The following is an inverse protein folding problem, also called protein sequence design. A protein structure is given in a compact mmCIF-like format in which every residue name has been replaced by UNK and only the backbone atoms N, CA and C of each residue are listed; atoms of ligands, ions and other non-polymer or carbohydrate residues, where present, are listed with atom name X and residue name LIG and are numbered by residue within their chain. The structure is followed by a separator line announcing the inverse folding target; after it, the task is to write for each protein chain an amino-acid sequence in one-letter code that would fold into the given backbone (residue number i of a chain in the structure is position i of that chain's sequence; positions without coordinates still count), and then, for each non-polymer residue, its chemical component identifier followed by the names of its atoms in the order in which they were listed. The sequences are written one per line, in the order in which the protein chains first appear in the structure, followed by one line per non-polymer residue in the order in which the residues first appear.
data_IF_677621863355
#
_entry.id   IF_677621863355
#
_cell.length_a   1.000
_cell.length_b   1.000
_cell.length_c   1.000
_cell.angle_alpha   90.00
_cell.angle_beta   90.00
_cell.angle_gamma   90.00
#
_symmetry.space_group_name_H-M   'P 1'
#
loop_
_entity.id
_entity.type
_entity.pdbx_description
1 polymer ?
#
# COMPACT_ATOMS: atom_id res chain seq x y z
N UNK A 1 23.77 0.52 -5.91
CA UNK A 1 25.10 0.83 -5.88
C UNK A 1 25.72 1.72 -7.34
N UNK A 2 25.82 1.32 -8.22
CA UNK A 2 26.18 2.42 -9.14
C UNK A 2 25.44 3.44 -9.77
N UNK A 3 23.84 3.51 -10.00
CA UNK A 3 22.86 4.34 -9.95
C UNK A 3 23.07 5.29 -9.04
N UNK A 4 22.27 4.46 -8.39
CA UNK A 4 22.29 4.85 -6.68
C UNK A 4 23.05 5.90 -6.35
N UNK A 5 24.83 5.69 -6.57
CA UNK A 5 25.66 6.89 -6.52
C UNK A 5 25.75 8.28 -7.27
N UNK A 6 25.53 7.71 -8.65
CA UNK A 6 25.01 8.98 -9.57
C UNK A 6 24.35 9.88 -9.31
N UNK A 7 22.97 9.22 -8.73
CA UNK A 7 21.93 9.77 -8.30
C UNK A 7 22.03 10.73 -7.04
N UNK A 8 22.84 10.08 -6.14
CA UNK A 8 23.02 11.21 -5.00
C UNK A 8 24.06 12.33 -5.48
N UNK A 9 25.33 11.99 -6.62
CA UNK A 9 25.88 13.14 -6.84
C UNK A 9 24.90 14.14 -7.73
N UNK A 10 23.96 13.96 -8.52
CA UNK A 10 23.32 14.95 -9.11
C UNK A 10 22.42 15.30 -7.89
N UNK A 11 21.98 14.88 -6.98
CA UNK A 11 20.85 15.82 -6.19
C UNK A 11 21.99 16.46 -5.53
N UNK A 12 23.13 15.62 -5.20
CA UNK A 12 24.03 16.66 -4.33
C UNK A 12 24.52 18.42 -4.65
N UNK A 13 24.66 18.08 -6.04
CA UNK A 13 24.62 19.18 -6.79
C UNK A 13 23.29 19.79 -6.93
N UNK A 14 21.99 19.61 -7.20
CA UNK A 14 20.69 20.14 -7.33
C UNK A 14 20.06 21.42 -5.35
N UNK A 15 21.46 20.33 -4.44
CA UNK A 15 21.16 20.68 -3.15
C UNK A 15 21.36 22.25 -2.70
N UNK A 16 23.14 22.19 -4.00
CA UNK A 16 23.71 23.52 -3.43
C UNK A 16 22.61 24.91 -4.38
N UNK A 17 21.77 24.26 -5.15
CA UNK A 17 21.20 25.28 -5.98
C UNK A 17 19.80 26.48 -5.52
N UNK A 18 19.21 26.28 -4.42
CA UNK A 18 18.43 26.06 -3.28
C UNK A 18 18.40 25.85 -2.20
N UNK A 19 17.98 26.72 -0.79
CA UNK A 19 17.40 26.39 0.26
C UNK A 19 16.75 25.22 0.53
N UNK A 20 15.99 25.35 -0.26
CA UNK A 20 14.86 23.92 -0.50
C UNK A 20 15.47 22.62 -0.81
N UNK A 21 16.26 22.81 -2.28
CA UNK A 21 16.59 21.24 -2.05
C UNK A 21 17.42 21.25 -1.50
N UNK A 22 18.28 22.17 -0.66
CA UNK A 22 19.17 21.47 0.53
C UNK A 22 18.20 20.58 1.65
N UNK A 23 17.23 21.53 2.12
CA UNK A 23 16.61 21.00 3.16
C UNK A 23 15.80 19.53 2.46
N UNK A 24 15.49 19.37 1.56
CA UNK A 24 15.33 17.86 0.94
C UNK A 24 16.00 17.06 0.88
N UNK A 25 17.22 17.55 0.53
CA UNK A 25 18.85 17.01 0.61
C UNK A 25 19.00 16.06 1.81
N UNK A 26 18.98 16.86 3.04
CA UNK A 26 19.19 17.40 4.39
C UNK A 26 18.07 15.85 4.94
N UNK A 27 16.87 15.64 4.25
CA UNK A 27 16.10 14.95 5.13
C UNK A 27 15.39 13.37 4.55
N UNK A 28 16.25 13.38 3.08
CA UNK A 28 16.33 12.57 2.44
C UNK A 28 17.53 11.12 3.54
N UNK A 29 18.97 12.18 3.93
CA UNK A 29 20.31 11.35 4.28
C UNK A 29 18.92 11.55 5.45
N UNK A 30 18.62 11.77 6.30
CA UNK A 30 17.91 11.66 7.72
C UNK A 30 17.30 10.00 7.54
N UNK A 31 16.62 10.13 6.38
CA UNK A 31 15.98 8.43 6.14
C UNK A 31 16.55 7.37 5.68
N UNK A 32 17.59 7.79 4.77
CA UNK A 32 18.56 6.81 3.97
C UNK A 32 18.34 6.57 2.88
N UNK A 33 19.51 6.87 2.02
CA UNK A 33 19.36 6.84 0.49
C UNK A 33 18.71 5.57 -0.39
N UNK A 34 19.02 4.37 0.50
CA UNK A 34 18.92 2.89 0.15
C UNK A 34 17.02 3.04 0.24
N UNK A 35 16.48 4.10 0.60
CA UNK A 35 14.86 3.80 0.98
C UNK A 35 14.39 5.15 -0.09
N UNK A 36 14.93 5.82 -0.85
CA UNK A 36 14.75 6.45 -2.08
C UNK A 36 14.50 5.32 -3.33
N UNK A 37 13.36 5.57 -3.99
CA UNK A 37 12.75 4.30 -4.91
C UNK A 37 13.47 5.48 -6.24
N UNK A 38 12.58 7.11 -6.20
CA UNK A 38 12.40 7.79 -7.25
C UNK A 38 12.25 9.02 -6.98
N UNK A 39 13.03 9.96 -8.12
CA UNK A 39 12.82 11.38 -7.59
C UNK A 39 12.40 11.94 -8.92
N UNK A 40 11.69 13.12 -9.06
CA UNK A 40 11.76 14.23 -9.88
C UNK A 40 13.06 15.41 -10.04
N UNK A 41 13.10 15.96 -11.23
CA UNK A 41 14.39 16.49 -11.43
C UNK A 41 14.58 17.82 -10.55
N UNK A 42 13.10 18.25 -10.57
CA UNK A 42 13.07 19.71 -9.33
C UNK A 42 12.64 19.41 -7.88
N UNK A 43 12.96 17.93 -7.33
CA UNK A 43 12.66 17.56 -5.89
C UNK A 43 11.36 17.64 -5.44
N UNK A 44 9.95 18.34 -6.46
CA UNK A 44 9.00 18.21 -5.81
C UNK A 44 7.85 16.82 -5.53
N UNK A 45 8.51 16.07 -6.52
CA UNK A 45 8.02 14.72 -5.94
C UNK A 45 9.41 13.79 -5.83
N UNK A 46 9.01 12.42 -4.78
CA UNK A 46 9.68 12.04 -4.27
C UNK A 46 8.98 10.45 -4.07
N UNK A 47 9.82 9.10 -4.25
CA UNK A 47 9.24 8.05 -3.87
C UNK A 47 9.80 6.99 -3.34
N UNK A 48 9.47 7.01 -2.09
CA UNK A 48 10.19 5.85 -0.77
C UNK A 48 9.62 4.18 -0.70
N UNK A 49 10.94 3.48 -0.53
CA UNK A 49 10.53 1.98 -0.23
C UNK A 49 10.44 1.79 0.95
N UNK A 50 9.41 1.19 1.86
CA UNK A 50 9.37 0.65 2.80
C UNK A 50 9.37 -0.67 2.56
N UNK A 51 10.17 -1.62 3.87
CA UNK A 51 9.91 -3.12 4.04
C UNK A 51 9.50 -3.34 5.26
N UNK A 52 7.88 -4.09 5.04
CA UNK A 52 7.29 -4.24 6.29
C UNK A 52 8.16 -5.72 6.88
N UNK A 53 7.46 -6.07 8.61
CA UNK A 53 8.12 -7.25 8.74
C UNK A 53 7.85 -8.38 8.38
N UNK A 54 7.23 -8.90 7.02
CA UNK A 54 7.14 -10.03 6.13
C UNK A 54 7.87 -9.94 4.76
N UNK A 55 8.67 -8.81 4.97
CA UNK A 55 9.36 -8.54 3.76
C UNK A 55 9.12 -8.00 2.15
N UNK A 56 7.44 -7.71 2.48
CA UNK A 56 7.01 -6.86 1.67
C UNK A 56 7.50 -5.62 1.08
N UNK A 57 7.18 -5.50 0.02
CA UNK A 57 7.69 -3.71 -0.19
C UNK A 57 7.16 -3.06 -0.22
N UNK A 58 6.76 -2.05 -0.40
CA UNK A 58 5.36 -0.59 0.19
C UNK A 58 6.20 0.87 -0.48
N UNK A 59 5.79 1.43 -1.40
CA UNK A 59 6.38 2.69 -1.96
C UNK A 59 5.05 3.66 -2.23
N UNK A 60 5.69 4.71 -1.02
CA UNK A 60 5.36 5.94 -0.70
C UNK A 60 5.51 7.00 -1.74
N UNK A 61 4.56 7.33 -2.59
CA UNK A 61 4.90 8.75 -3.22
C UNK A 61 4.70 10.01 -2.54
N UNK A 62 5.52 10.74 -2.69
CA UNK A 62 5.30 12.39 -1.91
C UNK A 62 5.02 13.33 -3.14
N UNK A 63 4.67 14.31 -2.58
CA UNK A 63 4.38 15.49 -3.40
C UNK A 63 4.59 16.64 -2.74
N UNK A 64 6.01 17.61 -3.11
CA UNK A 64 5.72 18.85 -2.10
C UNK A 64 5.18 20.34 -2.92
N UNK A 65 5.28 21.06 -2.50
CA UNK A 65 4.39 22.18 -3.16
C UNK A 65 5.24 23.42 -2.21
N UNK A 66 4.96 24.50 -2.83
CA UNK A 66 6.02 25.81 -2.27
C UNK A 66 5.51 25.75 -1.05
N UNK A 67 4.40 25.32 -0.29
CA UNK A 67 4.10 25.51 0.87
C UNK A 67 4.59 24.42 1.92
N UNK A 68 5.59 23.81 1.49
CA UNK A 68 6.51 22.60 2.41
C UNK A 68 7.22 23.42 3.49
N UNK A 69 7.46 22.95 4.55
CA UNK A 69 6.63 22.43 5.43
C UNK A 69 5.54 22.86 5.94
N UNK A 70 5.50 23.73 5.85
CA UNK A 70 3.99 24.33 6.88
C UNK A 70 3.31 23.88 6.68
N UNK A 71 2.65 22.88 5.48
CA UNK A 71 1.78 22.36 4.79
C UNK A 71 2.21 20.89 4.95
N UNK A 72 1.24 20.10 5.39
CA UNK A 72 1.63 18.24 4.79
C UNK A 72 1.95 18.34 3.55
N UNK A 73 2.36 17.83 3.18
CA UNK A 73 2.96 17.00 1.63
C UNK A 73 1.60 16.01 1.34
N UNK A 74 1.53 15.77 0.17
CA UNK A 74 0.63 15.15 -0.49
C UNK A 74 1.23 13.58 -0.76
N UNK A 75 0.38 12.66 -0.46
CA UNK A 75 0.92 11.44 -0.39
C UNK A 75 0.19 10.39 -1.10
N UNK A 76 0.89 9.54 -1.87
CA UNK A 76 0.07 8.33 -2.48
C UNK A 76 0.87 6.83 -2.28
N UNK A 77 -0.27 6.06 -1.71
CA UNK A 77 0.34 4.89 -1.57
C UNK A 77 -0.72 3.82 -1.56
N UNK A 78 0.03 2.39 -2.12
CA UNK A 78 -1.21 1.56 -2.43
C UNK A 78 -1.69 0.32 -1.10
N UNK A 79 -2.49 1.01 -0.88
CA UNK A 79 -3.66 0.95 0.63
C UNK A 79 -5.04 0.76 0.73
N UNK A 80 -5.45 0.05 1.15
CA UNK A 80 -6.87 -0.18 1.50
C UNK A 80 -8.02 1.08 2.28
N UNK A 81 -7.15 1.93 2.91
CA UNK A 81 -7.78 3.08 3.50
C UNK A 81 -7.08 3.86 3.57
N UNK A 82 -7.91 5.41 3.24
CA UNK A 82 -6.88 6.22 3.19
C UNK A 82 -6.20 6.94 4.78
N UNK A 83 -4.47 6.95 4.38
CA UNK A 83 -3.86 7.17 5.80
C UNK A 83 -4.08 9.18 6.39
N UNK A 84 -4.28 9.20 7.68
CA UNK A 84 -4.23 10.55 8.00
C UNK A 84 -2.74 10.97 8.57
N UNK A 85 -2.46 11.52 7.54
CA UNK A 85 -1.11 11.88 7.93
C UNK A 85 -1.18 13.40 9.29
N UNK A 86 -0.56 13.07 10.08
CA UNK A 86 0.12 14.01 11.37
C UNK A 86 1.33 15.10 11.05
N UNK A 87 0.48 16.33 10.89
CA UNK A 87 1.84 16.93 10.16
C UNK A 87 1.29 18.58 11.26
N UNK A 88 2.88 19.12 11.10
CA UNK A 88 3.14 20.02 11.79
C UNK A 88 4.03 21.03 10.77
N UNK A 89 4.30 22.59 10.87
CA UNK A 89 5.16 23.33 10.27
C UNK A 89 6.50 22.69 10.72
N UNK A 90 6.86 22.22 11.82
CA UNK A 90 8.10 21.46 12.15
C UNK A 90 8.52 20.08 11.80
N UNK A 91 7.50 19.39 11.29
CA UNK A 91 7.72 17.60 10.71
C UNK A 91 8.63 17.46 9.63
N UNK A 92 8.94 16.70 9.83
CA UNK A 92 10.06 16.20 8.33
C UNK A 92 9.64 15.30 7.45
N UNK A 93 9.96 14.69 6.67
CA UNK A 93 9.97 13.07 5.60
C UNK A 93 10.04 12.17 6.67
N UNK A 94 11.15 11.96 7.45
CA UNK A 94 11.03 11.05 8.61
C UNK A 94 9.94 10.43 9.19
N UNK A 95 9.43 11.41 9.99
CA UNK A 95 8.34 11.68 10.71
C UNK A 95 7.09 10.92 10.11
N UNK A 96 7.04 11.46 8.61
CA UNK A 96 5.73 10.52 8.03
C UNK A 96 6.20 9.01 7.27
N UNK A 97 7.46 8.92 6.87
CA UNK A 97 7.95 7.61 7.21
C UNK A 97 7.56 6.72 7.97
N UNK A 98 7.86 7.15 9.67
CA UNK A 98 7.57 6.59 10.77
C UNK A 98 5.88 6.43 10.39
N UNK A 99 5.14 7.15 10.87
CA UNK A 99 3.61 7.47 10.51
C UNK A 99 3.51 6.15 9.44
N UNK A 100 4.07 5.99 8.24
CA UNK A 100 3.39 5.15 7.22
C UNK A 100 4.23 3.39 7.76
N UNK A 101 4.97 3.01 8.47
CA UNK A 101 5.63 2.19 8.98
C UNK A 101 4.85 0.99 10.24
N UNK A 102 4.40 2.25 11.09
CA UNK A 102 3.14 2.07 11.68
C UNK A 102 1.90 1.61 11.05
N UNK A 103 1.57 2.68 9.88
CA UNK A 103 0.56 2.11 9.53
C UNK A 103 0.34 0.84 8.66
N UNK A 104 1.57 0.45 8.19
CA UNK A 104 1.25 -0.91 7.25
C UNK A 104 1.58 -2.17 8.36
N UNK A 105 2.16 -2.08 9.90
CA UNK A 105 2.14 -2.53 10.41
C UNK A 105 0.46 -2.90 11.09
N UNK A 106 -0.15 -2.02 11.14
CA UNK A 106 -1.71 -2.48 11.42
C UNK A 106 -2.42 -3.06 9.89
N UNK A 107 -1.84 -3.30 8.72
CA UNK A 107 -1.76 -3.39 7.58
C UNK A 107 -1.10 -5.12 7.55
N UNK A 108 -0.63 -5.11 8.73
CA UNK A 108 -0.66 -6.58 8.46
C UNK A 108 -1.30 -8.15 8.12
N UNK A 109 -2.28 -8.19 8.74
CA UNK A 109 -3.24 -9.27 8.92
C UNK A 109 -3.83 -8.95 7.90
N UNK A 110 -4.37 -7.96 6.99
CA UNK A 110 -5.09 -8.43 5.83
C UNK A 110 -4.52 -8.53 4.83
N UNK A 111 -2.95 -7.99 4.40
CA UNK A 111 -2.54 -8.59 3.08
C UNK A 111 -1.57 -10.02 3.69
N UNK A 112 -1.65 -10.06 4.66
CA UNK A 112 -1.09 -11.97 5.07
C UNK A 112 -2.47 -12.50 4.68
N UNK A 113 -3.84 -12.51 5.12
CA UNK A 113 -5.26 -13.37 4.95
C UNK A 113 -5.19 -12.53 3.08
N UNK A 114 -4.99 -11.74 2.63
CA UNK A 114 -5.22 -11.50 0.97
C UNK A 114 -3.94 -12.71 0.17
N UNK A 115 -2.66 -12.84 1.08
CA UNK A 115 -1.96 -13.58 0.58
C UNK A 115 -1.99 -15.16 0.50
N UNK A 116 -2.55 -15.54 1.76
CA UNK A 116 -3.19 -17.15 2.38
C UNK A 116 -4.32 -17.57 1.15
N UNK A 117 -5.10 -16.37 0.82
CA UNK A 117 -6.78 -16.62 -0.61
C UNK A 117 -6.09 -16.98 -1.78
N UNK A 118 -4.94 -15.88 -1.98
CA UNK A 118 -4.34 -15.98 -3.13
C UNK A 118 -3.15 -16.93 -3.38
N UNK A 119 -2.86 -17.89 -2.13
CA UNK A 119 -1.97 -18.92 -2.19
C UNK A 119 -2.78 -20.24 -2.24
N UNK A 120 -3.79 -20.20 -1.54
CA UNK A 120 -4.74 -21.55 -1.44
C UNK A 120 -5.97 -21.61 -2.06
N UNK A 121 -6.39 -20.96 -3.49
CA UNK A 121 -7.29 -20.53 -3.61
C UNK A 121 -7.72 -20.58 -5.08
N UNK A 122 -8.28 -21.43 -5.90
CA UNK A 122 -8.01 -20.60 -7.56
C UNK A 122 -8.68 -19.07 -7.66
N UNK A 123 -8.12 -18.23 -7.54
CA UNK A 123 -8.34 -16.65 -8.01
C UNK A 123 -8.23 -16.38 -9.59
N UNK A 124 -9.01 -15.56 -9.80
CA UNK A 124 -9.12 -15.50 -11.26
C UNK A 124 -9.34 -14.36 -11.29
N UNK A 125 -9.21 -13.01 -10.44
CA UNK A 125 -8.93 -11.41 -10.60
C UNK A 125 -7.24 -11.26 -11.05
N UNK A 126 -7.89 -9.97 -12.23
CA UNK A 126 -6.16 -9.65 -12.76
C UNK A 126 -5.73 -8.80 -11.47
N UNK A 127 -6.77 -8.08 -10.78
CA UNK A 127 -5.66 -7.18 -9.45
C UNK A 127 -5.19 -7.55 -8.42
N UNK A 128 -5.25 -9.21 -8.24
CA UNK A 128 -4.97 -9.63 -7.26
C UNK A 128 -3.07 -9.23 -6.83
N UNK A 129 -2.29 -8.70 -7.64
CA UNK A 129 -0.99 -7.87 -7.15
C UNK A 129 -1.35 -6.37 -6.24
N UNK A 130 -2.36 -5.82 -6.07
CA UNK A 130 -3.20 -4.31 -6.06
C UNK A 130 -3.11 -5.02 -4.41
N UNK A 131 -2.60 -3.55 -3.62
CA UNK A 131 -2.63 -4.13 -2.03
C UNK A 131 -3.69 -2.89 -1.34
N UNK A 132 -3.93 -2.30 -2.14
CA UNK A 132 -4.93 -1.74 -2.33
C UNK A 132 -6.58 -2.70 -2.35
N UNK A 133 -6.92 -3.21 -2.93
CA UNK A 133 -7.85 -4.21 -3.53
C UNK A 133 -8.44 -4.96 -2.41
N UNK A 134 -9.79 -5.12 -1.28
CA UNK A 134 -10.00 -5.85 -0.32
C UNK A 134 -10.92 -6.60 -1.25
N UNK A 135 -11.06 -7.08 -2.08
CA UNK A 135 -11.92 -8.51 -2.63
C UNK A 135 -11.10 -9.35 -3.80
N UNK A 136 -11.04 -10.68 -3.80
CA UNK A 136 -10.84 -11.55 -4.42
C UNK A 136 -12.12 -12.45 -5.58
N UNK A 137 -12.17 -12.52 -6.67
CA UNK A 137 -13.03 -13.73 -7.03
C UNK A 137 -12.27 -14.65 -7.49
N UNK A 138 -13.19 -15.72 -7.13
CA UNK A 138 -12.65 -17.29 -7.37
C UNK A 138 -13.47 -18.18 -7.56
N UNK A 139 -12.55 -18.92 -8.40
CA UNK A 139 -13.33 -20.08 -9.76
C UNK A 139 -14.08 -21.00 -8.46
N UNK A 140 -15.18 -21.25 -8.20
CA UNK A 140 -15.57 -22.57 -6.95
C UNK A 140 -15.91 -23.74 -7.79
N UNK A 141 -15.73 -23.56 -9.82
CA UNK A 141 -15.52 -24.65 -10.68
C UNK A 141 -17.32 -24.71 -11.08
N UNK A 142 -17.55 -25.76 -12.20
CA UNK A 142 -19.14 -25.61 -12.63
C UNK A 142 -19.68 -23.98 -13.35
N UNK A 143 -18.75 -23.24 -13.80
CA UNK A 143 -19.26 -22.09 -14.32
C UNK A 143 -19.33 -20.97 -13.29
N UNK A 144 -18.89 -21.21 -12.21
CA UNK A 144 -19.47 -20.80 -10.33
C UNK A 144 -18.67 -20.02 -9.98
N UNK A 145 -18.79 -18.70 -9.94
CA UNK A 145 -17.36 -17.72 -9.27
C UNK A 145 -17.91 -17.35 -7.88
N UNK A 146 -17.17 -16.77 -6.75
CA UNK A 146 -17.29 -16.16 -5.57
C UNK A 146 -16.70 -14.99 -5.51
N UNK A 147 -17.15 -13.91 -5.24
CA UNK A 147 -15.97 -12.63 -4.97
C UNK A 147 -16.42 -12.41 -3.57
N UNK A 148 -15.26 -13.01 -2.79
CA UNK A 148 -14.83 -12.40 -1.41
C UNK A 148 -14.55 -11.26 -1.12
N UNK A 149 -14.97 -9.90 -0.26
CA UNK A 149 -14.30 -8.86 0.16
C UNK A 149 -14.36 -9.13 1.62
N UNK A 150 -13.50 -8.47 1.81
CA UNK A 150 -12.17 -8.71 3.17
C UNK A 150 -12.43 -7.54 3.60
N UNK A 151 -13.07 -7.35 5.18
CA UNK A 151 -12.47 -6.00 5.94
C UNK A 151 -10.62 -5.92 6.09
N UNK A 152 -10.36 -4.41 5.48
CA UNK A 152 -9.03 -4.57 5.92
C UNK A 152 -9.02 -3.57 7.30
N UNK A 153 -10.19 -4.04 7.79
CA UNK A 153 -9.88 -3.47 9.48
C UNK A 153 -9.88 -4.91 10.51
N UNK A 154 -10.45 -5.82 9.88
CA UNK A 154 -10.99 -6.77 10.73
C UNK A 154 -10.93 -8.14 9.47
N UNK A 155 -10.01 -8.23 9.10
CA UNK A 155 -9.40 -9.30 7.86
C UNK A 155 -10.09 -10.63 8.11
N UNK A 156 -9.78 -11.47 9.27
CA UNK A 156 -10.33 -12.54 9.65
C UNK A 156 -11.89 -12.50 10.45
N UNK A 157 -12.60 -11.59 10.36
CA UNK A 157 -13.89 -11.75 10.62
C UNK A 157 -14.86 -11.90 9.04
N UNK A 158 -15.67 -12.92 9.09
CA UNK A 158 -17.04 -13.24 8.42
C UNK A 158 -17.05 -12.68 6.68
N UNK A 159 -16.50 -12.84 5.83
CA UNK A 159 -16.32 -12.26 4.49
C UNK A 159 -17.77 -11.75 4.06
N UNK A 160 -18.21 -11.00 3.53
CA UNK A 160 -19.03 -10.69 2.53
C UNK A 160 -19.15 -11.68 1.18
N UNK A 161 -19.76 -12.18 0.52
CA UNK A 161 -19.31 -13.07 -0.66
C UNK A 161 -21.10 -12.77 -1.46
N UNK A 162 -20.19 -12.91 -2.38
CA UNK A 162 -21.51 -12.39 -3.41
C UNK A 162 -21.28 -13.94 -4.54
N UNK A 163 -22.21 -14.80 -5.34
CA UNK A 163 -22.04 -15.79 -6.00
C UNK A 163 -22.48 -15.59 -7.10
N UNK A 164 -21.25 -15.79 -8.49
CA UNK A 164 -22.04 -15.45 -9.52
C UNK A 164 -21.63 -17.02 -10.66
N UNK A 165 -22.83 -17.06 -11.82
CA UNK A 165 -22.83 -18.34 -12.24
C UNK A 165 -24.39 -18.53 -12.56
N UNK A 166 -24.66 -19.89 -13.28
CA UNK A 166 -26.22 -20.32 -13.38
C UNK A 166 -26.76 -20.84 -11.84
N UNK A 167 -28.13 -20.24 -12.08
CA UNK A 167 -28.66 -20.54 -11.03
C UNK A 167 -28.63 -21.88 -10.47
N UNK A 168 -28.96 -22.93 -10.51
CA UNK A 168 -28.61 -24.22 -9.85
C UNK A 168 -27.78 -24.30 -8.92
N UNK A 169 -26.30 -24.30 -9.82
CA UNK A 169 -25.25 -24.61 -8.75
C UNK A 169 -24.91 -23.09 -7.44
N UNK A 170 -25.42 -22.12 -8.33
CA UNK A 170 -25.34 -20.63 -7.52
C UNK A 170 -26.16 -20.78 -6.03
N UNK A 171 -27.42 -21.36 -6.01
CA UNK A 171 -28.61 -21.10 -5.22
C UNK A 171 -28.02 -22.67 -4.29
N UNK A 172 -26.97 -23.66 -4.92
CA UNK A 172 -26.39 -24.46 -4.08
C UNK A 172 -25.75 -23.98 -2.56
N UNK A 173 -24.66 -22.90 -3.17
CA UNK A 173 -23.57 -22.65 -2.44
C UNK A 173 -23.85 -21.96 -1.64
N UNK A 174 -25.31 -21.04 -1.88
CA UNK A 174 -26.15 -20.06 -1.41
C UNK A 174 -26.48 -20.59 0.27
N UNK A 175 -26.89 -21.31 -0.23
CA UNK A 175 -27.68 -22.71 0.92
C UNK A 175 -26.37 -22.88 1.83
N UNK A 176 -25.53 -23.25 1.32
CA UNK A 176 -24.14 -23.89 1.74
C UNK A 176 -23.46 -22.87 2.85
N UNK A 177 -23.11 -21.55 2.37
CA UNK A 177 -23.14 -20.58 2.76
C UNK A 177 -23.65 -20.23 4.06
N UNK A 178 -25.46 -19.66 3.96
CA UNK A 178 -25.92 -19.52 4.63
C UNK A 178 -26.09 -20.43 6.41
N UNK A 179 -25.94 -21.48 6.29
CA UNK A 179 -26.03 -22.85 7.15
C UNK A 179 -24.60 -22.53 8.26
N UNK A 180 -23.42 -22.69 7.04
CA UNK A 180 -22.17 -22.01 7.75
C UNK A 180 -21.34 -21.38 8.03
N UNK A 181 -22.08 -19.79 7.59
CA UNK A 181 -21.56 -18.65 8.08
C UNK A 181 -21.69 -18.08 9.63
N UNK A 182 -22.53 -18.92 10.22
CA UNK A 182 -22.60 -19.05 11.85
C UNK A 182 -21.83 -19.61 12.84
N UNK A 183 -20.98 -20.29 11.91
CA UNK A 183 -19.94 -21.37 12.59
C UNK A 183 -18.71 -20.67 12.32
N UNK A 184 -18.46 -19.47 11.73
CA UNK A 184 -17.21 -18.41 11.75
C UNK A 184 -16.90 -17.82 13.86
#
# INVERSE_FOLDING_TARGET
MASERADQTRFRELAKSSSFCSKIYSEIEEIGWEHLANFSGDLKFLSFRIVDGKQRTHTVGIQLDETYPKSAPSVSTDVPYAFNVKWSMNSRLKELMQQFTDHFSRLDEFWSTLEDIDNSLYVVDSQQSSRNVHFRQIDAGNGCFIMLFINSRDPKSLPECRFLGSCSPVDNLQKLWRRNSKKW
#
